data_IF_234372250141
#
_entry.id   IF_234372250141
#
_cell.length_a   1.000
_cell.length_b   1.000
_cell.length_c   1.000
_cell.angle_alpha   90.00
_cell.angle_beta   90.00
_cell.angle_gamma   90.00
#
_symmetry.space_group_name_H-M   'P 1'
#
loop_
_entity.id
_entity.type
_entity.pdbx_description
1 polymer ?
#
# COMPACT_ATOMS: atom_id res chain seq x y z
N UNK A 1 15.49 -13.80 8.51
CA UNK A 1 14.88 -11.88 8.41
C UNK A 1 14.81 -11.31 7.21
N UNK A 2 15.96 -11.40 6.50
CA UNK A 2 15.99 -10.85 5.11
C UNK A 2 14.76 -10.53 4.14
N UNK A 3 14.15 -12.37 4.35
CA UNK A 3 13.20 -12.27 3.27
C UNK A 3 11.60 -11.73 3.22
N UNK A 4 12.06 -11.36 5.09
CA UNK A 4 10.45 -10.47 5.16
C UNK A 4 10.90 -9.06 5.00
N UNK A 5 11.79 -8.51 5.01
CA UNK A 5 12.15 -7.60 4.58
C UNK A 5 12.20 -7.45 3.42
N UNK A 6 12.41 -8.11 2.47
CA UNK A 6 12.19 -7.77 1.38
C UNK A 6 11.04 -7.96 0.41
N UNK A 7 10.52 -8.83 1.36
CA UNK A 7 8.87 -8.68 1.16
C UNK A 7 7.65 -7.75 1.52
N UNK A 8 8.07 -6.77 3.26
CA UNK A 8 7.58 -5.46 3.48
C UNK A 8 7.95 -4.82 2.42
N UNK A 9 9.12 -4.84 1.90
CA UNK A 9 10.07 -3.34 1.09
C UNK A 9 8.68 -3.17 -0.23
N UNK A 10 9.07 -4.38 -0.42
CA UNK A 10 8.32 -4.81 -2.13
C UNK A 10 6.36 -4.29 -2.02
N UNK A 11 6.13 -5.50 -0.95
CA UNK A 11 4.55 -4.96 -0.93
C UNK A 11 4.36 -3.65 -0.15
N UNK A 12 5.17 -3.54 0.68
CA UNK A 12 4.60 -1.95 1.28
C UNK A 12 4.46 -0.52 0.13
N UNK A 13 5.56 -0.25 -0.81
CA UNK A 13 5.76 0.18 -1.93
C UNK A 13 4.45 0.26 -2.49
N UNK A 14 4.05 -1.14 -3.23
CA UNK A 14 3.04 -1.53 -4.05
C UNK A 14 1.73 -0.77 -3.39
N UNK A 15 1.18 -1.75 -1.92
CA UNK A 15 0.10 -0.93 -1.27
C UNK A 15 0.19 0.43 -0.66
N UNK A 16 1.44 1.17 -0.44
CA UNK A 16 1.23 2.40 -0.71
C UNK A 16 0.91 3.05 -1.66
N UNK A 17 1.83 2.91 -3.15
CA UNK A 17 1.05 3.99 -4.14
C UNK A 17 -0.02 3.37 -4.65
N UNK A 18 -0.21 2.11 -4.43
CA UNK A 18 -2.25 1.59 -4.81
C UNK A 18 -3.05 2.46 -3.68
N UNK A 19 -3.13 3.04 -2.23
CA UNK A 19 -3.41 3.28 -1.75
C UNK A 19 -3.82 4.61 -1.69
N UNK A 20 -2.25 5.47 -2.25
CA UNK A 20 -1.78 7.11 -2.32
C UNK A 20 -3.34 6.97 -3.95
N UNK A 21 -3.31 6.07 -4.85
CA UNK A 21 -3.58 6.42 -5.79
C UNK A 21 -5.42 5.90 -5.76
N UNK A 22 -5.52 4.87 -5.03
CA UNK A 22 -7.58 5.52 -4.54
C UNK A 22 -7.45 6.88 -4.13
N UNK A 23 -7.05 7.35 -2.71
CA UNK A 23 -7.21 8.34 -2.42
C UNK A 23 -7.18 9.54 -3.31
N UNK A 24 -6.34 9.62 -4.15
CA UNK A 24 -6.35 10.77 -5.72
C UNK A 24 -7.51 10.66 -6.19
N UNK A 25 -7.85 8.97 -7.03
CA UNK A 25 -9.22 9.47 -7.51
C UNK A 25 -10.36 9.65 -6.41
N UNK A 26 -10.69 9.24 -5.45
CA UNK A 26 -11.74 9.45 -4.81
C UNK A 26 -12.27 10.65 -4.10
N UNK A 27 -10.93 11.47 -3.79
CA UNK A 27 -11.12 12.13 -2.98
C UNK A 27 -11.35 13.89 -3.94
N UNK A 28 -12.49 14.55 -3.42
CA UNK A 28 -12.84 15.88 -4.41
C UNK A 28 -12.30 17.20 -3.61
N UNK A 29 -10.62 16.64 -3.79
CA UNK A 29 -10.26 18.06 -3.53
C UNK A 29 -9.39 18.44 -5.01
N UNK A 30 -8.86 19.86 -4.74
CA UNK A 30 -7.63 20.04 -6.19
C UNK A 30 -6.59 19.52 -5.92
N UNK A 31 -5.95 19.34 -7.23
CA UNK A 31 -4.91 18.37 -7.86
C UNK A 31 -3.77 18.81 -6.82
N UNK A 32 -3.38 19.63 -6.43
CA UNK A 32 -2.04 20.31 -5.71
C UNK A 32 -2.85 19.95 -3.91
N UNK A 33 -3.51 19.36 -3.59
CA UNK A 33 -3.88 18.78 -2.23
C UNK A 33 -4.25 17.96 -2.38
N UNK A 34 -4.17 16.59 -3.33
CA UNK A 34 -4.64 15.43 -3.42
C UNK A 34 -3.25 15.03 -3.62
N UNK A 35 -2.24 15.38 -4.28
CA UNK A 35 -0.59 14.77 -4.62
C UNK A 35 0.03 14.97 -2.98
N UNK A 36 -0.25 16.22 -2.35
CA UNK A 36 0.16 16.85 -1.12
C UNK A 36 -0.59 15.57 -0.25
N UNK A 37 -1.60 15.16 -0.15
CA UNK A 37 -2.33 13.83 0.78
C UNK A 37 -1.55 12.08 0.49
N UNK A 38 -1.37 12.38 -0.92
CA UNK A 38 -0.72 11.32 -1.26
C UNK A 38 1.06 10.95 -0.88
N UNK A 39 1.39 12.15 -0.54
CA UNK A 39 2.64 12.05 -0.24
C UNK A 39 2.85 11.95 1.23
N UNK A 40 2.16 12.49 1.95
CA UNK A 40 1.62 12.63 3.07
C UNK A 40 1.38 11.06 4.00
N UNK A 41 0.70 10.66 3.16
CA UNK A 41 0.14 9.26 3.51
C UNK A 41 1.17 8.02 2.93
N UNK A 42 1.64 8.32 1.58
CA UNK A 42 3.07 7.21 1.01
C UNK A 42 3.92 6.84 2.42
N UNK A 43 4.55 7.63 2.84
CA UNK A 43 5.44 7.04 3.85
C UNK A 43 4.81 6.25 4.87
N UNK A 44 4.21 7.06 5.83
CA UNK A 44 3.66 6.14 7.00
C UNK A 44 3.27 4.38 6.44
N UNK A 45 2.43 4.58 6.01
CA UNK A 45 1.81 3.44 5.29
C UNK A 45 2.81 2.66 4.74
N UNK A 46 3.80 2.67 3.84
CA UNK A 46 4.76 2.07 3.63
C UNK A 46 5.97 1.21 5.14
N UNK A 47 6.16 2.61 5.38
CA UNK A 47 6.77 2.07 6.94
C UNK A 47 5.89 1.21 8.59
N UNK A 48 4.62 0.91 7.87
CA UNK A 48 3.92 0.30 9.06
C UNK A 48 3.70 -1.14 8.37
N UNK A 49 3.73 -1.20 6.84
CA UNK A 49 3.65 -2.39 6.63
C UNK A 49 4.86 -3.15 6.29
N UNK A 50 5.98 -2.02 6.29
CA UNK A 50 7.40 -2.93 6.89
C UNK A 50 7.65 -3.67 7.61
N UNK A 51 7.18 -3.10 9.10
CA UNK A 51 6.71 -3.52 10.74
C UNK A 51 6.08 -4.33 10.88
N UNK A 52 4.68 -4.38 9.80
CA UNK A 52 3.56 -5.13 9.77
C UNK A 52 4.07 -6.73 9.43
N UNK A 53 5.09 -6.87 8.73
CA UNK A 53 5.77 -8.20 7.87
C UNK A 53 6.01 -9.02 9.21
N UNK A 54 6.80 -8.37 10.00
CA UNK A 54 7.43 -8.94 11.59
C UNK A 54 6.49 -9.55 12.88
N UNK A 55 5.08 -9.24 12.21
CA UNK A 55 4.01 -9.95 13.32
C UNK A 55 3.32 -11.19 12.86
N UNK A 56 4.43 -11.60 11.75
CA UNK A 56 3.92 -13.30 11.07
C UNK A 56 4.82 -13.61 11.10
N UNK A 57 4.38 -15.24 12.04
CA UNK A 57 5.62 -15.95 12.00
C UNK A 57 6.31 -16.60 10.34
N UNK A 58 5.59 -17.26 9.40
CA UNK A 58 6.28 -16.85 8.12
C UNK A 58 6.23 -16.35 7.23
N UNK A 59 7.29 -15.87 6.53
CA UNK A 59 7.13 -15.30 5.09
C UNK A 59 5.89 -15.59 4.28
N UNK A 60 5.46 -16.60 4.39
CA UNK A 60 4.43 -16.95 3.30
C UNK A 60 2.89 -16.64 4.02
N UNK A 61 2.33 -16.78 5.13
CA UNK A 61 1.55 -16.01 5.33
C UNK A 61 1.45 -14.75 5.54
N UNK A 62 2.40 -13.86 6.11
CA UNK A 62 2.95 -12.46 5.62
C UNK A 62 2.18 -12.12 4.24
N UNK A 63 2.72 -13.08 3.27
CA UNK A 63 2.34 -12.41 1.83
C UNK A 63 0.84 -12.88 1.48
N UNK A 64 0.21 -13.48 1.37
CA UNK A 64 -1.12 -13.96 1.88
C UNK A 64 -1.84 -12.47 2.62
N UNK A 65 -1.69 -12.46 3.12
CA UNK A 65 -2.48 -11.09 3.93
C UNK A 65 -1.82 -9.82 3.16
N UNK A 66 -0.76 -9.57 2.83
CA UNK A 66 -0.41 -8.77 2.15
C UNK A 66 -1.20 -8.62 0.69
N UNK A 67 -0.93 -9.33 -0.31
CA UNK A 67 -2.04 -10.14 -1.37
C UNK A 67 -3.62 -9.35 -0.90
N UNK A 68 -3.92 -9.57 0.11
CA UNK A 68 -5.29 -9.40 0.57
C UNK A 68 -5.51 -7.91 0.70
N UNK A 69 -5.01 -7.51 0.80
CA UNK A 69 -4.62 -5.87 0.74
C UNK A 69 -4.81 -5.56 -0.73
N UNK A 70 -3.59 -5.71 -0.84
CA UNK A 70 -3.42 -5.36 -2.93
C UNK A 70 -4.28 -5.24 -3.44
N UNK A 71 -4.49 -6.21 -3.49
CA UNK A 71 -5.40 -7.34 -4.54
C UNK A 71 -6.85 -6.46 -4.78
N UNK A 72 -7.61 -5.90 -3.17
CA UNK A 72 -8.95 -5.38 -3.65
C UNK A 72 -8.35 -3.36 -3.95
N UNK A 73 -7.42 -3.62 -3.40
CA UNK A 73 -6.91 -1.86 -3.82
C UNK A 73 -6.38 -1.50 -5.36
N UNK A 74 -5.68 -2.55 -5.69
CA UNK A 74 -6.00 -3.05 -7.20
C UNK A 74 -6.91 -2.87 -7.99
N UNK A 75 -7.61 -3.55 -7.79
CA UNK A 75 -8.70 -3.62 -8.43
C UNK A 75 -9.58 -2.44 -8.80
N UNK A 76 -9.67 -2.04 -7.13
CA UNK A 76 -10.45 -0.54 -7.00
C UNK A 76 -9.76 0.27 -7.80
N UNK A 77 -8.83 0.76 -8.06
CA UNK A 77 -7.80 1.30 -8.86
C UNK A 77 -8.07 1.68 -10.34
N UNK A 78 -8.31 0.39 -10.89
CA UNK A 78 -8.60 -0.09 -12.02
C UNK A 78 -10.22 -0.15 -12.65
N UNK A 79 -10.75 0.13 -11.58
CA UNK A 79 -12.30 0.16 -11.56
C UNK A 79 -12.56 1.84 -11.42
N UNK A 80 -11.69 3.00 -11.29
CA UNK A 80 -12.23 3.99 -10.78
C UNK A 80 -11.36 4.42 -12.16
N UNK A 81 -10.52 3.94 -12.77
CA UNK A 81 -9.84 4.52 -13.99
C UNK A 81 -10.52 4.36 -15.18
N UNK A 82 -11.16 3.45 -14.92
CA UNK A 82 -12.32 2.99 -16.56
C UNK A 82 -13.51 3.77 -16.51
#
# INVERSE_FOLDING_TARGET
MWPKTILGFIFGLLISVSIALNTNLILPFAEDTRLLIGLILGFPIWASIMVWVYAFETTLKASKYMLLVLLPSALLNVFLMV
#
